data_IF_705420099176
#
_entry.id   IF_705420099176
#
_cell.length_a   1.000
_cell.length_b   1.000
_cell.length_c   1.000
_cell.angle_alpha   90.00
_cell.angle_beta   90.00
_cell.angle_gamma   90.00
#
_symmetry.space_group_name_H-M   'P 1'
#
loop_
_entity.id
_entity.type
_entity.pdbx_description
1 polymer ?
#
# COMPACT_ATOMS: atom_id res chain seq x y z
N UNK A 1 9.41 3.05 -14.37
CA UNK A 1 10.07 2.07 -13.66
C UNK A 1 11.04 1.27 -13.82
N UNK A 2 11.08 0.70 -14.79
CA UNK A 2 12.81 0.26 -15.34
C UNK A 2 14.20 1.03 -15.41
N UNK A 3 14.01 1.93 -15.37
CA UNK A 3 15.31 2.62 -15.13
C UNK A 3 15.58 2.54 -13.34
N UNK A 4 14.69 3.11 -12.09
CA UNK A 4 14.73 2.88 -11.38
C UNK A 4 15.25 1.34 -10.77
N UNK A 5 14.38 0.33 -11.01
CA UNK A 5 15.11 -0.84 -11.17
C UNK A 5 16.46 -1.14 -11.20
N UNK A 6 17.14 -1.15 -12.40
CA UNK A 6 17.84 -0.83 -12.60
C UNK A 6 18.90 0.14 -11.90
N UNK A 7 18.98 0.66 -11.81
CA UNK A 7 19.79 2.36 -10.62
C UNK A 7 19.63 1.47 -9.40
N UNK A 8 18.48 0.58 -8.73
CA UNK A 8 18.10 0.06 -7.42
C UNK A 8 18.77 -1.36 -7.43
N UNK A 9 19.04 -2.09 -8.36
CA UNK A 9 19.99 -3.40 -8.59
C UNK A 9 21.45 -2.72 -8.71
N UNK A 10 22.18 -1.67 -9.86
CA UNK A 10 23.22 -1.80 -9.34
C UNK A 10 24.09 -0.60 -7.95
N UNK A 11 23.04 -0.37 -7.09
CA UNK A 11 23.31 0.60 -5.89
C UNK A 11 23.12 -0.61 -4.47
N UNK A 12 22.29 -1.90 -4.86
CA UNK A 12 22.50 -2.88 -3.77
C UNK A 12 23.12 -3.38 -3.28
N UNK A 13 24.31 -3.75 -3.28
CA UNK A 13 25.37 -4.03 -2.77
C UNK A 13 26.40 -3.52 -1.73
N UNK A 14 26.05 -2.75 -0.78
CA UNK A 14 26.47 -2.37 0.09
C UNK A 14 25.05 -2.07 1.40
N UNK A 15 26.03 -2.06 2.94
CA UNK A 15 24.97 -1.60 3.56
C UNK A 15 24.11 -0.31 4.00
N UNK A 16 23.99 0.43 3.26
CA UNK A 16 23.24 1.63 2.83
C UNK A 16 21.87 1.19 2.71
N UNK A 17 21.46 -0.09 2.81
CA UNK A 17 20.19 -0.02 2.52
C UNK A 17 19.28 -0.15 3.90
N UNK A 18 20.11 -0.28 4.97
CA UNK A 18 19.39 0.26 6.01
C UNK A 18 19.41 1.90 6.55
N UNK A 19 19.97 2.53 5.84
CA UNK A 19 20.14 3.70 5.88
C UNK A 19 18.94 4.29 4.55
N UNK A 20 18.86 3.76 3.88
CA UNK A 20 17.60 4.02 2.38
C UNK A 20 16.48 3.98 3.23
N UNK A 21 16.41 2.80 4.38
CA UNK A 21 14.93 2.34 4.85
C UNK A 21 14.67 3.81 5.69
N UNK A 22 15.33 3.97 6.56
CA UNK A 22 15.42 4.92 7.51
C UNK A 22 14.59 6.38 7.13
N UNK A 23 15.67 6.99 5.34
CA UNK A 23 15.11 8.19 5.01
C UNK A 23 13.19 7.61 4.44
N UNK A 24 13.64 6.69 3.54
CA UNK A 24 11.86 6.21 3.07
C UNK A 24 11.10 6.49 4.09
N UNK A 25 11.37 5.81 5.30
CA UNK A 25 10.44 6.04 6.33
C UNK A 25 10.15 7.40 6.77
N UNK A 26 11.06 8.26 7.10
CA UNK A 26 11.20 9.59 7.07
C UNK A 26 10.30 10.57 6.26
N UNK A 27 10.47 9.69 4.46
CA UNK A 27 9.55 10.67 3.64
C UNK A 27 8.26 10.22 3.39
N UNK A 28 7.91 8.83 3.97
CA UNK A 28 6.53 8.49 4.76
C UNK A 28 5.90 9.72 5.36
N UNK A 29 6.59 9.55 6.65
CA UNK A 29 6.12 10.48 7.67
C UNK A 29 5.92 12.07 6.82
N UNK A 30 7.08 12.75 5.86
CA UNK A 30 6.74 13.60 5.32
C UNK A 30 5.46 14.00 4.21
N UNK A 31 5.15 12.84 3.55
CA UNK A 31 4.25 12.85 2.53
C UNK A 31 2.69 13.06 3.22
N UNK A 32 2.82 11.75 4.42
CA UNK A 32 1.56 11.23 4.80
C UNK A 32 1.39 12.90 5.55
N UNK A 33 1.91 13.74 6.42
CA UNK A 33 1.65 14.81 6.86
C UNK A 33 1.55 15.71 6.05
N UNK A 34 1.61 15.98 4.71
CA UNK A 34 1.37 17.17 3.89
C UNK A 34 0.17 16.86 3.32
N UNK A 35 -0.42 15.31 3.12
CA UNK A 35 -1.43 14.81 2.70
C UNK A 35 -2.44 15.15 3.75
N UNK A 36 -2.29 14.87 5.01
CA UNK A 36 -2.95 15.04 5.90
C UNK A 36 -3.93 16.48 5.41
N UNK A 37 -2.55 17.93 5.94
CA UNK A 37 -3.05 19.24 5.59
C UNK A 37 -3.46 19.32 4.41
N UNK A 38 -3.27 18.88 3.41
CA UNK A 38 -4.22 18.67 2.29
C UNK A 38 -5.69 18.65 1.96
N UNK A 39 -6.19 17.19 3.01
CA UNK A 39 -7.30 16.83 2.59
C UNK A 39 -7.95 17.21 3.79
N UNK A 40 -7.16 17.85 5.14
CA UNK A 40 -8.06 18.56 5.89
C UNK A 40 -8.14 19.87 6.23
N UNK A 41 -7.78 20.40 5.09
CA UNK A 41 -8.01 21.96 4.90
C UNK A 41 -9.17 22.57 3.89
N UNK A 42 -9.73 20.79 3.17
CA UNK A 42 -10.60 21.38 1.92
C UNK A 42 -11.72 20.57 2.44
N UNK A 43 -12.58 21.67 2.52
CA UNK A 43 -14.28 21.37 3.14
C UNK A 43 -14.73 20.39 2.48
N UNK A 44 -14.46 20.59 1.56
CA UNK A 44 -15.47 19.08 0.11
C UNK A 44 -15.44 17.71 0.29
N UNK A 45 -13.44 17.99 0.57
CA UNK A 45 -12.74 16.59 0.48
C UNK A 45 -13.42 15.63 1.94
N UNK A 46 -13.28 16.63 2.69
CA UNK A 46 -13.59 16.38 4.67
C UNK A 46 -14.79 15.85 4.66
N UNK A 47 -16.08 16.78 4.27
CA UNK A 47 -17.22 16.46 3.95
C UNK A 47 -17.80 15.09 3.34
N UNK A 48 -16.94 14.62 1.83
CA UNK A 48 -17.07 13.78 1.66
C UNK A 48 -16.18 12.38 2.14
N UNK A 49 -15.45 12.87 3.11
CA UNK A 49 -14.77 11.87 3.68
C UNK A 49 -15.27 10.99 4.18
N UNK A 50 -16.33 10.79 4.93
CA UNK A 50 -17.27 9.80 5.43
C UNK A 50 -18.23 9.06 4.50
N UNK A 51 -18.65 9.40 2.44
CA UNK A 51 -18.61 8.99 1.66
C UNK A 51 -18.04 7.93 1.06
N UNK A 52 -16.24 8.69 0.76
CA UNK A 52 -15.52 8.18 0.57
C UNK A 52 -14.56 7.02 1.55
N UNK A 53 -14.66 7.05 2.56
CA UNK A 53 -14.24 6.22 3.80
C UNK A 53 -15.33 5.34 4.20
N UNK A 54 -16.23 4.87 3.84
CA UNK A 54 -16.91 3.57 3.34
C UNK A 54 -17.26 3.54 2.13
N UNK A 55 -17.01 3.61 1.43
CA UNK A 55 -16.83 3.36 -0.18
C UNK A 55 -14.99 2.52 0.10
N UNK A 56 -14.62 3.27 0.55
CA UNK A 56 -12.87 2.37 0.67
C UNK A 56 -12.98 1.14 1.83
N UNK A 57 -13.80 1.06 2.64
CA UNK A 57 -14.40 0.33 3.65
C UNK A 57 -14.62 -0.93 3.10
N UNK A 58 -15.73 -0.61 2.05
CA UNK A 58 -16.59 -1.66 1.20
C UNK A 58 -15.52 -2.43 0.33
N UNK A 59 -14.66 -1.68 -0.26
CA UNK A 59 -13.74 -2.39 -1.44
C UNK A 59 -12.58 -2.71 -1.13
N UNK A 60 -12.43 -2.52 0.66
CA UNK A 60 -11.27 -3.30 1.56
C UNK A 60 -11.79 -4.57 1.97
N UNK A 61 -12.92 -4.44 2.15
CA UNK A 61 -13.74 -5.90 2.29
C UNK A 61 -14.04 -6.71 1.86
N UNK A 62 -14.11 -6.35 0.65
CA UNK A 62 -14.55 -6.85 -1.21
C UNK A 62 -12.69 -7.85 -1.22
N UNK A 63 -12.16 -6.77 -1.50
CA UNK A 63 -10.85 -7.38 -2.04
C UNK A 63 -10.51 -8.53 -1.10
N UNK A 64 -10.15 -8.10 0.21
CA UNK A 64 -9.81 -9.48 1.52
C UNK A 64 -10.61 -10.19 1.58
N UNK A 65 -11.91 -10.39 1.29
CA UNK A 65 -12.53 -11.71 0.94
C UNK A 65 -12.36 -12.45 0.01
N UNK A 66 -12.58 -11.40 -1.03
CA UNK A 66 -12.05 -12.19 -2.90
C UNK A 66 -10.53 -12.75 -2.84
N UNK A 67 -9.61 -12.21 -2.05
CA UNK A 67 -8.54 -12.78 -2.22
C UNK A 67 -8.40 -13.78 -1.14
N UNK A 68 -9.02 -13.66 0.03
CA UNK A 68 -8.98 -15.27 0.90
C UNK A 68 -9.76 -16.06 0.61
N UNK A 69 -10.92 -16.02 -0.54
CA UNK A 69 -11.34 -17.15 -1.11
C UNK A 69 -11.09 -17.74 -2.02
N UNK A 70 -10.04 -16.98 -3.46
CA UNK A 70 -9.16 -17.50 -4.09
C UNK A 70 -7.73 -18.32 -3.09
N UNK A 71 -7.46 -17.58 -1.98
CA UNK A 71 -6.37 -18.52 -1.79
C UNK A 71 -6.96 -19.65 -1.09
N UNK A 72 -8.31 -19.97 -0.88
CA UNK A 72 -8.87 -21.07 0.01
C UNK A 72 -9.80 -21.89 -1.26
N UNK A 73 -9.69 -21.29 -2.81
CA UNK A 73 -9.91 -21.85 -3.34
C UNK A 73 -8.45 -22.94 -4.02
N UNK A 74 -7.58 -22.51 -4.40
CA UNK A 74 -6.37 -22.81 -4.67
C UNK A 74 -5.72 -23.96 -3.31
N UNK A 75 -5.89 -23.62 -1.97
CA UNK A 75 -5.40 -24.45 -1.14
C UNK A 75 -6.92 -26.12 -1.17
N UNK A 76 -7.64 -25.44 -1.78
CA UNK A 76 -8.54 -26.77 -1.73
C UNK A 76 -8.37 -27.86 -2.98
N UNK A 77 -8.21 -26.72 -4.42
CA UNK A 77 -7.77 -27.42 -5.54
C UNK A 77 -6.38 -28.14 -5.65
N UNK A 78 -5.77 -27.25 -4.44
CA UNK A 78 -4.14 -28.21 -4.74
C UNK A 78 -3.60 -29.13 -3.60
N UNK A 79 -4.32 -28.85 -2.24
CA UNK A 79 -3.80 -29.34 -1.46
C UNK A 79 -4.55 -30.42 -0.84
N UNK A 80 -6.35 -30.30 -1.54
CA UNK A 80 -7.34 -31.70 -0.85
C UNK A 80 -6.91 -33.00 -2.05
N UNK A 81 -6.31 -32.87 -3.42
CA UNK A 81 -5.77 -33.34 -4.09
C UNK A 81 -4.69 -34.27 -4.15
N UNK A 82 -3.89 -33.91 -2.67
CA UNK A 82 -2.86 -34.85 -2.15
C UNK A 82 -3.30 -36.05 -1.31
#
# INVERSE_FOLDING_TARGET
>A
MIVGILLGSLIQKTALTKYVSKTLTAVIYVLLFILGVQVGGDDLIMSSLHTLGLQALLISLAATLGSVLCAFFVYRKFFRKA
#
